data_IF_041075083478
#
_entry.id   IF_041075083478
#
_cell.length_a   1.000
_cell.length_b   1.000
_cell.length_c   1.000
_cell.angle_alpha   90.00
_cell.angle_beta   90.00
_cell.angle_gamma   90.00
#
_symmetry.space_group_name_H-M   'P 1'
#
loop_
_entity.id
_entity.type
_entity.pdbx_description
1 polymer ?
#
# COMPACT_ATOMS: atom_id res chain seq x y z
N UNK A 1 -19.74 -61.66 -3.30
CA UNK A 1 -20.10 -60.59 -2.49
C UNK A 1 -19.09 -59.41 -3.57
N UNK A 2 -19.65 -58.37 -3.93
CA UNK A 2 -18.50 -57.02 -4.31
C UNK A 2 -18.65 -56.54 -3.33
N UNK A 3 -17.18 -55.93 -3.25
CA UNK A 3 -16.78 -54.90 -2.09
C UNK A 3 -16.92 -53.35 -2.68
N UNK A 4 -17.92 -52.95 -2.10
CA UNK A 4 -18.21 -50.88 -2.80
C UNK A 4 -17.07 -50.28 -2.40
N UNK A 5 -16.19 -50.33 -3.21
CA UNK A 5 -14.95 -49.18 -3.36
C UNK A 5 -15.83 -47.60 -2.68
N UNK A 6 -15.50 -47.29 -1.84
CA UNK A 6 -15.99 -46.08 -1.51
C UNK A 6 -15.04 -44.85 -2.52
N UNK A 7 -15.65 -43.97 -3.13
CA UNK A 7 -14.61 -43.40 -3.65
C UNK A 7 -14.67 -41.80 -2.86
N UNK A 8 -14.04 -41.56 -1.27
CA UNK A 8 -13.56 -40.72 -0.56
C UNK A 8 -12.26 -40.52 -0.94
N UNK A 9 -11.71 -39.81 -2.34
CA UNK A 9 -10.29 -39.72 -2.23
C UNK A 9 -10.50 -38.32 -3.43
N UNK A 10 -11.25 -37.05 -3.59
CA UNK A 10 -11.01 -36.23 -4.50
C UNK A 10 -11.85 -34.98 -3.64
N UNK A 11 -11.09 -34.70 -2.77
CA UNK A 11 -11.42 -32.99 -2.32
C UNK A 11 -10.40 -32.44 -1.56
N UNK A 12 -9.29 -32.28 -1.73
CA UNK A 12 -8.11 -31.82 -1.37
C UNK A 12 -6.54 -31.18 -2.21
N UNK A 13 -7.59 -30.96 -3.27
CA UNK A 13 -6.72 -29.97 -4.18
C UNK A 13 -6.92 -28.81 -4.67
N UNK A 14 -7.57 -27.92 -4.10
CA UNK A 14 -7.89 -26.63 -4.15
C UNK A 14 -7.74 -25.95 -3.56
N UNK A 15 -6.73 -25.70 -2.64
CA UNK A 15 -6.41 -24.84 -1.68
C UNK A 15 -4.68 -24.22 -2.11
N UNK A 16 -4.17 -24.36 -3.43
CA UNK A 16 -3.19 -23.60 -4.03
C UNK A 16 -3.34 -22.32 -4.75
N UNK A 17 -4.48 -21.93 -4.40
CA UNK A 17 -4.56 -20.45 -5.18
C UNK A 17 -3.21 -19.19 -4.85
N UNK A 18 -1.96 -19.75 -4.73
CA UNK A 18 -0.57 -19.49 -4.28
C UNK A 18 -0.45 -17.65 -5.12
N UNK A 19 -0.94 -16.71 -4.37
CA UNK A 19 -0.17 -15.48 -4.93
C UNK A 19 1.05 -15.48 -5.71
N UNK A 20 0.58 -15.91 -7.26
CA UNK A 20 1.43 -15.73 -8.23
C UNK A 20 1.72 -14.23 -7.94
N UNK A 21 3.17 -13.95 -8.09
CA UNK A 21 3.80 -12.79 -8.52
C UNK A 21 3.39 -11.89 -10.06
N UNK A 22 2.90 -10.43 -9.60
CA UNK A 22 2.11 -9.73 -10.67
C UNK A 22 2.96 -9.93 -11.53
N UNK A 23 2.44 -10.43 -13.11
CA UNK A 23 3.60 -10.54 -14.28
C UNK A 23 3.84 -9.44 -15.34
N UNK A 24 4.73 -9.07 -15.73
CA UNK A 24 5.04 -7.75 -16.63
C UNK A 24 3.53 -7.33 -17.43
N UNK A 25 3.11 -8.08 -18.39
CA UNK A 25 1.79 -8.46 -19.09
C UNK A 25 1.07 -7.57 -18.12
N UNK A 26 0.43 -8.20 -17.07
CA UNK A 26 -0.78 -7.64 -16.41
C UNK A 26 -0.49 -6.25 -15.64
N UNK A 27 0.80 -6.04 -15.42
CA UNK A 27 0.82 -4.51 -15.53
C UNK A 27 1.28 -3.41 -16.04
N UNK A 28 1.63 -3.95 -17.72
CA UNK A 28 1.22 -3.17 -19.09
C UNK A 28 -0.02 -3.38 -19.54
N UNK A 29 -0.71 -3.89 -19.31
CA UNK A 29 -2.08 -4.03 -19.29
C UNK A 29 -3.31 -3.43 -18.54
N UNK A 30 -2.57 -2.93 -17.35
CA UNK A 30 -3.71 -2.50 -16.84
C UNK A 30 -4.16 -1.00 -16.97
N UNK A 31 -5.40 -0.67 -16.94
CA UNK A 31 -5.86 0.83 -16.88
C UNK A 31 -5.43 1.16 -15.54
N UNK A 32 -4.26 2.57 -15.63
CA UNK A 32 -3.82 2.91 -14.22
C UNK A 32 -4.35 4.34 -14.35
N UNK A 33 -5.83 4.66 -15.76
CA UNK A 33 -5.99 6.15 -15.71
C UNK A 33 -4.79 7.08 -15.78
N UNK A 34 -5.15 8.48 -16.12
CA UNK A 34 -4.87 9.84 -16.51
C UNK A 34 -3.89 9.49 -15.36
N UNK A 35 -2.48 9.97 -15.48
CA UNK A 35 -1.40 10.48 -14.67
C UNK A 35 -2.11 11.80 -13.53
N UNK A 36 -2.11 11.74 -12.06
CA UNK A 36 -3.16 12.92 -11.43
C UNK A 36 -2.39 13.53 -11.02
N UNK A 37 -2.91 15.39 -11.52
CA UNK A 37 -2.56 16.25 -11.36
C UNK A 37 -2.51 17.55 -9.98
N UNK A 38 -3.69 16.89 -9.36
CA UNK A 38 -3.83 17.18 -7.94
C UNK A 38 -3.91 16.22 -6.61
N UNK A 39 -2.62 15.31 -6.94
CA UNK A 39 -2.44 14.63 -5.80
C UNK A 39 -1.74 14.86 -4.68
N UNK A 40 -1.07 15.71 -4.93
CA UNK A 40 -0.33 16.52 -3.26
C UNK A 40 -1.24 17.23 -2.19
N UNK A 41 -2.71 18.04 -3.16
CA UNK A 41 -4.00 18.29 -2.70
C UNK A 41 -4.59 17.47 -1.73
N UNK A 42 -4.86 16.42 -3.00
CA UNK A 42 -5.80 14.85 -2.64
C UNK A 42 -4.98 14.18 -1.26
N UNK A 43 -4.18 13.97 -0.86
CA UNK A 43 -3.13 13.18 -0.35
C UNK A 43 -3.04 14.67 1.29
N UNK A 44 -3.04 15.57 1.08
CA UNK A 44 -2.55 16.34 2.51
C UNK A 44 -4.12 16.38 2.86
N UNK A 45 -4.93 16.43 2.17
CA UNK A 45 -6.72 16.64 2.60
C UNK A 45 -7.09 15.51 3.50
N UNK A 46 -6.73 14.23 2.58
CA UNK A 46 -6.60 12.73 3.37
C UNK A 46 -5.31 13.10 5.06
N UNK A 47 -4.83 13.49 4.92
CA UNK A 47 -3.69 13.40 6.22
C UNK A 47 -4.04 14.27 7.35
N UNK A 48 -4.71 15.57 6.67
CA UNK A 48 -5.50 16.58 8.02
C UNK A 48 -6.12 16.02 8.86
N UNK A 49 -6.85 14.88 8.54
CA UNK A 49 -8.57 14.40 8.78
C UNK A 49 -7.80 12.78 9.67
N UNK A 50 -6.41 12.75 9.46
CA UNK A 50 -5.83 11.34 10.07
C UNK A 50 -4.85 11.63 10.78
N UNK A 51 -4.07 12.36 10.99
CA UNK A 51 -3.28 12.57 11.80
C UNK A 51 -3.49 13.45 13.00
N UNK A 52 -2.50 13.14 13.91
CA UNK A 52 -2.88 13.87 15.18
C UNK A 52 -2.77 15.40 15.46
N UNK A 53 -1.69 15.28 15.11
CA UNK A 53 -1.70 17.04 14.85
C UNK A 53 -1.30 17.42 13.79
N UNK A 54 -2.08 17.08 12.58
CA UNK A 54 -1.56 18.06 11.30
C UNK A 54 -1.41 19.25 10.86
N UNK A 55 -1.35 20.05 11.95
CA UNK A 55 -0.98 21.16 11.77
C UNK A 55 0.53 21.46 11.59
N UNK A 56 1.16 20.71 12.69
CA UNK A 56 2.36 20.59 13.11
C UNK A 56 3.18 19.19 12.74
N UNK A 57 2.36 18.53 11.99
CA UNK A 57 3.15 17.61 11.01
C UNK A 57 3.95 17.72 10.01
N UNK A 58 4.85 17.50 9.95
CA UNK A 58 5.44 17.69 8.49
C UNK A 58 5.74 16.23 8.10
N UNK A 59 5.33 16.74 6.50
CA UNK A 59 4.90 15.99 5.06
C UNK A 59 5.62 16.44 4.27
N UNK A 60 6.35 15.06 3.52
CA UNK A 60 7.62 15.43 2.59
C UNK A 60 7.40 14.57 1.61
N UNK A 61 6.53 15.21 0.44
CA UNK A 61 6.57 13.96 -0.95
C UNK A 61 8.10 13.94 -1.58
N UNK A 62 8.16 12.34 -1.37
CA UNK A 62 9.24 11.41 -1.72
C UNK A 62 9.74 10.98 -3.15
N UNK A 63 8.88 10.74 -3.88
CA UNK A 63 8.76 9.84 -4.92
C UNK A 63 7.21 9.52 -5.69
N UNK A 64 6.97 9.80 -7.05
CA UNK A 64 5.59 9.55 -7.80
C UNK A 64 5.35 10.94 -7.98
N UNK A 65 4.18 11.03 -8.74
CA UNK A 65 3.40 9.55 -9.62
C UNK A 65 4.06 8.96 -10.48
N UNK A 66 4.01 7.53 -9.75
CA UNK A 66 4.66 6.85 -10.91
C UNK A 66 3.82 5.05 -10.99
N UNK A 67 3.48 4.50 -11.69
CA UNK A 67 2.53 3.13 -12.20
C UNK A 67 3.15 2.09 -10.77
N UNK A 68 2.22 2.04 -9.84
CA UNK A 68 2.34 0.87 -8.76
C UNK A 68 0.81 0.25 -9.03
N UNK A 69 1.38 -0.86 -9.04
CA UNK A 69 0.66 -2.30 -8.68
C UNK A 69 0.72 -3.14 -7.82
N UNK A 70 -0.47 -2.59 -6.95
CA UNK A 70 -0.73 -3.71 -5.79
C UNK A 70 -1.47 -5.11 -5.57
N UNK A 71 -0.86 -5.93 -5.57
CA UNK A 71 -1.96 -7.09 -5.47
C UNK A 71 -2.74 -7.07 -4.84
N UNK A 72 -3.62 -8.30 -4.74
CA UNK A 72 -5.27 -8.41 -4.03
C UNK A 72 -5.01 -9.46 -3.29
N UNK A 73 -5.35 -9.56 -1.89
CA UNK A 73 -5.10 -10.65 -0.73
C UNK A 73 -6.82 -11.12 -0.92
N UNK A 74 -6.94 -11.97 0.00
CA UNK A 74 -8.05 -12.94 0.45
C UNK A 74 -9.52 -11.90 0.96
N UNK A 75 -8.80 -10.37 1.37
CA UNK A 75 -9.76 -9.66 1.87
C UNK A 75 -9.87 -7.82 1.08
N UNK A 76 -8.91 -8.03 0.43
CA UNK A 76 -8.32 -6.84 -0.59
C UNK A 76 -8.66 -7.37 -1.91
N UNK A 77 -9.28 -6.48 -2.86
CA UNK A 77 -9.23 -6.51 -4.31
C UNK A 77 -7.95 -6.10 -5.20
N UNK A 78 -7.17 -6.66 -5.93
CA UNK A 78 -6.23 -5.42 -6.07
C UNK A 78 -6.63 -4.33 -6.91
N UNK A 79 -4.95 -3.20 -6.46
CA UNK A 79 -5.08 -2.42 -6.53
C UNK A 79 -4.01 -1.83 -7.52
N UNK A 80 -4.45 -0.62 -8.73
CA UNK A 80 -3.23 -0.30 -9.38
C UNK A 80 -3.56 1.13 -9.70
N UNK A 81 -2.75 2.21 -10.28
CA UNK A 81 -3.05 3.26 -10.33
C UNK A 81 -1.44 4.35 -10.17
N UNK A 82 -1.67 5.42 -10.00
CA UNK A 82 -0.32 6.08 -9.62
C UNK A 82 0.27 6.43 -8.39
N UNK A 83 1.15 5.70 -7.71
CA UNK A 83 1.91 5.39 -6.60
C UNK A 83 2.51 6.42 -6.10
N UNK A 84 2.48 7.40 -4.78
CA UNK A 84 3.28 8.22 -4.20
C UNK A 84 3.48 7.44 -3.22
N UNK A 85 4.93 8.21 -2.80
CA UNK A 85 5.69 7.88 -1.43
C UNK A 85 5.43 9.61 -0.48
N UNK A 86 5.08 9.13 0.04
CA UNK A 86 4.85 10.43 1.50
C UNK A 86 6.11 9.97 2.76
N UNK A 87 6.46 10.96 3.17
CA UNK A 87 7.17 10.75 4.55
C UNK A 87 6.18 11.62 5.83
N UNK A 88 5.95 11.16 6.89
CA UNK A 88 5.36 11.87 7.91
C UNK A 88 5.94 11.76 9.10
N UNK A 89 5.80 12.67 9.59
CA UNK A 89 6.57 12.72 10.66
C UNK A 89 5.30 13.65 11.72
N UNK A 90 4.64 13.30 12.40
CA UNK A 90 3.20 13.75 13.61
C UNK A 90 3.89 13.39 15.03
N UNK A 91 2.87 13.98 15.71
CA UNK A 91 3.04 13.85 17.06
C UNK A 91 1.88 12.70 16.94
N UNK A 92 3.08 12.13 18.44
CA UNK A 92 2.16 10.85 18.89
C UNK A 92 0.98 11.21 19.77
N UNK A 93 -0.09 10.32 20.56
CA UNK A 93 -0.83 10.69 21.17
C UNK A 93 0.02 11.32 22.99
N UNK A 94 0.96 11.29 23.06
CA UNK A 94 1.32 11.84 24.03
C UNK A 94 2.01 13.41 23.42
N UNK A 95 1.95 13.44 22.37
CA UNK A 95 2.03 14.91 21.76
C UNK A 95 4.01 15.10 21.64
N UNK A 96 4.67 13.80 21.22
CA UNK A 96 6.14 13.94 20.56
C UNK A 96 6.03 12.91 19.26
N UNK A 97 6.84 13.89 18.95
CA UNK A 97 7.41 13.50 17.18
C UNK A 97 8.42 12.41 17.78
N UNK A 98 8.21 11.19 17.28
CA UNK A 98 9.23 9.74 17.37
C UNK A 98 9.67 10.08 15.52
N UNK A 99 9.98 10.86 15.01
CA UNK A 99 10.74 10.71 13.40
C UNK A 99 9.40 10.19 12.26
N UNK A 100 10.12 10.91 11.24
CA UNK A 100 9.65 10.16 9.92
C UNK A 100 9.01 8.63 9.90
N UNK A 101 8.05 8.09 9.71
CA UNK A 101 7.93 7.52 8.59
C UNK A 101 7.15 7.37 7.61
N UNK A 102 7.64 5.83 6.70
CA UNK A 102 6.93 6.25 5.23
C UNK A 102 5.45 5.65 5.13
N UNK A 103 4.45 6.32 4.67
CA UNK A 103 3.28 6.07 3.54
C UNK A 103 3.29 6.20 2.12
N UNK A 104 2.57 4.83 1.64
CA UNK A 104 2.13 5.12 0.18
C UNK A 104 0.88 5.30 -0.29
N UNK A 105 0.74 5.81 -1.18
CA UNK A 105 -0.84 6.35 -1.59
C UNK A 105 -0.54 5.59 -2.88
N UNK A 106 -1.58 5.00 -3.66
CA UNK A 106 -2.66 4.76 -4.78
C UNK A 106 -3.63 5.18 -4.95
N UNK A 107 -3.35 6.08 -5.88
CA UNK A 107 -4.32 7.13 -6.72
C UNK A 107 -4.72 6.38 -8.17
N UNK A 108 -6.11 7.09 -8.26
CA UNK A 108 -6.43 6.58 -9.98
C UNK A 108 -7.98 7.82 -9.86
N UNK A 109 -7.69 8.28 -11.56
CA UNK A 109 -8.88 9.35 -11.35
C UNK A 109 -8.71 10.82 -10.37
N UNK A 110 -7.86 11.21 -10.15
CA UNK A 110 -7.29 12.36 -8.94
C UNK A 110 -8.34 12.06 -7.51
N UNK A 111 -8.32 10.75 -7.18
CA UNK A 111 -8.53 9.96 -6.08
C UNK A 111 -7.75 8.82 -5.28
N UNK A 112 -7.59 9.07 -4.20
CA UNK A 112 -6.96 8.17 -3.31
C UNK A 112 -7.27 6.74 -2.87
N UNK A 113 -7.10 5.46 -3.57
CA UNK A 113 -7.84 4.40 -4.20
C UNK A 113 -6.93 3.48 -2.96
N UNK A 114 -5.79 3.33 -2.11
CA UNK A 114 -5.23 2.42 -1.60
C UNK A 114 -4.35 3.57 -0.49
N UNK A 115 -3.99 3.36 0.87
CA UNK A 115 -3.32 3.65 1.71
C UNK A 115 -2.51 2.53 2.31
N UNK A 116 -1.02 2.82 2.09
CA UNK A 116 -0.12 2.27 3.31
C UNK A 116 0.62 2.64 4.00
N UNK A 117 0.81 2.31 5.30
CA UNK A 117 1.40 3.17 6.18
C UNK A 117 0.55 3.99 7.21
N UNK A 118 0.94 4.54 8.19
CA UNK A 118 0.66 5.73 9.19
C UNK A 118 -0.43 5.58 10.33
N UNK A 119 -0.62 5.90 11.03
CA UNK A 119 -1.47 5.48 12.64
C UNK A 119 -1.84 4.62 12.80
N UNK A 120 -2.65 4.34 11.64
CA UNK A 120 -3.88 3.43 11.79
C UNK A 120 -3.30 2.40 11.16
N UNK A 121 -2.80 1.95 10.69
CA UNK A 121 -1.79 0.61 10.07
C UNK A 121 -1.57 -0.29 11.48
N UNK A 122 -1.52 -1.30 11.17
CA UNK A 122 -1.47 -2.54 12.21
C UNK A 122 0.60 -2.24 12.31
N UNK A 123 1.03 -2.42 13.69
CA UNK A 123 1.99 -2.60 13.41
C UNK A 123 3.00 -3.84 12.80
N UNK A 124 2.74 -4.45 12.95
CA UNK A 124 3.37 -6.04 11.69
C UNK A 124 3.54 -6.11 10.08
N UNK A 125 2.21 -4.87 9.55
CA UNK A 125 2.17 -4.70 8.34
C UNK A 125 2.57 -3.98 7.62
N UNK A 126 1.90 -2.90 8.23
CA UNK A 126 1.59 -1.64 7.43
C UNK A 126 3.20 -0.60 7.02
N UNK A 127 3.47 -0.71 8.34
CA UNK A 127 5.13 -0.07 8.01
C UNK A 127 5.74 -0.79 6.84
N UNK A 128 6.37 -1.91 7.11
CA UNK A 128 7.01 -2.36 6.47
C UNK A 128 6.63 -2.39 4.67
N UNK A 129 5.32 -2.51 4.57
CA UNK A 129 4.66 -2.82 3.27
C UNK A 129 4.67 -1.22 2.59
N UNK A 130 4.23 -0.15 2.96
CA UNK A 130 4.72 1.37 2.77
C UNK A 130 5.96 1.49 2.50
N UNK A 131 7.16 1.02 3.30
CA UNK A 131 8.32 1.16 2.65
C UNK A 131 8.84 0.35 1.95
N UNK A 132 8.49 -0.96 1.55
CA UNK A 132 8.53 -1.04 -0.04
C UNK A 132 8.16 -0.94 -1.45
N UNK A 133 6.66 -0.09 -0.95
CA UNK A 133 6.85 0.43 -2.31
C UNK A 133 7.15 1.65 -2.18
N UNK A 134 7.38 2.35 -1.53
CA UNK A 134 8.23 3.60 -1.22
C UNK A 134 9.78 3.44 -2.39
N UNK A 135 10.24 2.23 -2.12
CA UNK A 135 11.66 1.63 -2.67
C UNK A 135 11.42 1.92 -4.11
N UNK A 136 9.93 1.09 -4.36
CA UNK A 136 9.75 0.46 -5.77
C UNK A 136 9.39 2.15 -6.49
N UNK A 137 8.92 2.94 -5.73
CA UNK A 137 8.77 4.57 -6.37
C UNK A 137 10.26 5.25 -6.81
N UNK A 138 11.07 4.76 -6.10
CA UNK A 138 12.54 5.09 -6.01
C UNK A 138 12.54 6.30 -5.02
N UNK A 139 11.96 6.33 -3.75
CA UNK A 139 12.30 7.33 -2.61
C UNK A 139 13.44 6.42 -2.13
N UNK A 140 14.21 7.60 -1.17
CA UNK A 140 15.41 7.21 -0.86
C UNK A 140 14.74 6.65 0.94
N UNK A 141 15.76 5.70 1.90
CA UNK A 141 15.30 5.19 2.84
C UNK A 141 14.96 6.54 3.81
N UNK A 142 13.84 6.56 4.83
CA UNK A 142 13.68 7.03 5.57
C UNK A 142 14.92 7.74 6.63
N UNK A 143 15.30 8.79 7.14
CA UNK A 143 16.38 8.96 7.91
C UNK A 143 15.71 8.94 9.21
N UNK A 144 16.90 7.73 9.75
CA UNK A 144 17.01 7.29 11.21
C UNK A 144 16.14 6.14 11.11
N UNK A 145 15.56 5.59 10.14
CA UNK A 145 14.79 4.00 10.35
C UNK A 145 15.83 2.92 9.85
N UNK A 146 15.67 1.57 10.31
CA UNK A 146 15.89 0.34 10.33
C UNK A 146 16.67 0.08 9.06
N UNK A 147 17.66 0.27 8.54
CA UNK A 147 18.48 -0.72 7.15
C UNK A 147 18.37 -1.00 6.84
#
# INVERSE_FOLDING_TARGET
MPMRKSPLMIALALLAACSSPVTKEEMATADYGPKPVRYQEEIKSYLSIRLHDPKDAAVEFRAGPKILYQRGTVLRGEQYGWGVCVWVNDKNKDGAFEGFYPMSFILRDEKIIAVNGGPDDGAIIGPNYARKQCEQLGAPPVPGGPA
#
